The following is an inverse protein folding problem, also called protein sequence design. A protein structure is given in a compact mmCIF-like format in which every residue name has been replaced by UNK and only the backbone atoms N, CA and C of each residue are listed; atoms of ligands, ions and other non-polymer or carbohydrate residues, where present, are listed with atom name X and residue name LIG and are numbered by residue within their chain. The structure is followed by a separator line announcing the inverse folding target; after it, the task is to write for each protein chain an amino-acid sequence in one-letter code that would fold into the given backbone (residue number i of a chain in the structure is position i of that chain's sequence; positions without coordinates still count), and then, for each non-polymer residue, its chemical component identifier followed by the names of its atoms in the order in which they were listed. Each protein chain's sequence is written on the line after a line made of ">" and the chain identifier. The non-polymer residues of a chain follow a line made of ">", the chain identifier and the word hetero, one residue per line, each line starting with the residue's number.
data_IF_329088271113
#
_entry.id   IF_329088271113
#
_cell.length_a   1.000
_cell.length_b   1.000
_cell.length_c   1.000
_cell.angle_alpha   90.00
_cell.angle_beta   90.00
_cell.angle_gamma   90.00
#
_symmetry.space_group_name_H-M   'P 1'
#
loop_
_entity.id
_entity.type
_entity.pdbx_description
1 polymer ?
#
# COMPACT_ATOMS: atom_id res chain seq x y z
N UNK A 1 12.27 -18.37 -21.93
CA UNK A 1 12.97 -18.73 -22.91
C UNK A 1 13.84 -19.95 -22.81
N UNK A 2 14.49 -19.78 -21.65
CA UNK A 2 15.14 -20.70 -21.25
C UNK A 2 14.72 -22.27 -21.59
N UNK A 3 13.73 -22.53 -20.36
CA UNK A 3 12.88 -23.61 -21.10
C UNK A 3 12.19 -24.26 -22.42
N UNK A 4 11.62 -22.98 -23.38
CA UNK A 4 11.47 -23.39 -24.35
C UNK A 4 12.49 -24.11 -25.28
N UNK A 5 13.83 -23.50 -25.05
CA UNK A 5 14.98 -23.68 -25.55
C UNK A 5 15.29 -25.45 -25.56
N UNK A 6 15.15 -25.55 -24.24
CA UNK A 6 15.48 -27.00 -23.83
C UNK A 6 14.54 -28.19 -23.95
N UNK A 7 13.09 -27.45 -24.99
CA UNK A 7 12.18 -28.66 -24.87
C UNK A 7 11.88 -28.05 -26.74
N UNK A 8 12.51 -27.49 -27.31
CA UNK A 8 12.05 -27.39 -28.89
C UNK A 8 11.04 -26.81 -29.15
N UNK A 9 10.43 -25.91 -27.99
CA UNK A 9 9.08 -25.03 -28.31
C UNK A 9 9.49 -23.44 -28.91
N UNK A 10 8.21 -23.78 -29.95
CA UNK A 10 8.12 -21.87 -30.36
C UNK A 10 7.23 -20.73 -29.44
N UNK A 11 8.47 -19.95 -29.78
CA UNK A 11 8.28 -19.50 -28.53
C UNK A 11 7.81 -18.42 -28.64
N UNK A 12 7.23 -18.17 -29.71
CA UNK A 12 5.93 -16.82 -29.99
C UNK A 12 4.63 -17.54 -30.06
N UNK A 13 4.75 -18.68 -30.64
CA UNK A 13 3.31 -19.49 -30.66
C UNK A 13 3.27 -20.77 -30.09
N UNK A 14 3.07 -20.76 -28.44
CA UNK A 14 3.30 -22.07 -27.52
C UNK A 14 1.93 -22.62 -28.01
N UNK A 15 1.93 -24.06 -27.82
CA UNK A 15 0.48 -25.26 -27.88
C UNK A 15 -0.22 -24.85 -26.58
N UNK A 16 -1.25 -24.53 -26.03
CA UNK A 16 -1.64 -24.60 -24.76
C UNK A 16 -1.66 -25.65 -24.01
N UNK A 17 -0.94 -26.97 -24.39
CA UNK A 17 -1.09 -27.86 -23.54
C UNK A 17 0.61 -27.85 -23.01
N UNK A 18 1.29 -26.99 -23.96
CA UNK A 18 2.89 -26.79 -23.55
C UNK A 18 2.84 -25.86 -22.65
N UNK A 19 1.88 -25.00 -22.82
CA UNK A 19 1.68 -24.33 -21.48
C UNK A 19 1.49 -24.41 -19.95
N UNK A 20 0.46 -25.40 -19.98
CA UNK A 20 0.12 -26.31 -19.39
C UNK A 20 1.12 -26.78 -18.54
N UNK A 21 2.20 -27.46 -19.19
CA UNK A 21 2.99 -28.76 -19.00
C UNK A 21 4.60 -27.29 -18.59
N UNK A 22 4.89 -26.30 -19.34
CA UNK A 22 5.56 -25.64 -18.13
C UNK A 22 5.04 -25.17 -17.11
N UNK A 23 4.13 -24.07 -16.81
CA UNK A 23 3.70 -24.43 -15.33
C UNK A 23 3.54 -25.42 -14.74
N UNK A 24 3.04 -26.48 -15.04
CA UNK A 24 3.57 -27.75 -14.15
C UNK A 24 5.08 -27.74 -13.48
N UNK A 25 6.07 -27.92 -15.00
CA UNK A 25 7.24 -27.90 -14.52
C UNK A 25 8.38 -26.92 -13.62
N UNK A 26 7.36 -25.68 -13.92
CA UNK A 26 7.85 -24.50 -13.29
C UNK A 26 8.06 -24.66 -11.50
N UNK A 27 6.34 -25.24 -11.45
CA UNK A 27 5.67 -25.03 -10.07
C UNK A 27 6.82 -26.44 -9.22
N UNK A 28 7.22 -27.31 -10.06
CA UNK A 28 7.13 -28.78 -9.28
C UNK A 28 9.22 -28.26 -9.18
N UNK A 29 9.76 -27.78 -10.17
CA UNK A 29 11.13 -27.36 -9.89
C UNK A 29 11.39 -25.90 -9.07
N UNK A 30 10.78 -25.41 -8.99
CA UNK A 30 11.04 -23.61 -8.08
C UNK A 30 9.98 -23.47 -6.98
N UNK A 31 8.94 -24.66 -6.68
CA UNK A 31 8.21 -24.24 -5.69
C UNK A 31 6.98 -23.00 -5.47
N UNK A 32 6.85 -22.40 -6.55
CA UNK A 32 6.50 -21.43 -6.18
C UNK A 32 5.08 -21.06 -5.80
N UNK A 33 4.88 -20.08 -5.38
CA UNK A 33 3.05 -19.84 -4.97
C UNK A 33 2.43 -19.40 -6.17
N UNK A 34 1.02 -19.77 -5.81
CA UNK A 34 -0.12 -19.97 -6.89
C UNK A 34 -0.13 -19.12 -7.69
N UNK A 35 0.17 -17.58 -6.53
CA UNK A 35 0.03 -16.47 -7.48
C UNK A 35 0.62 -15.96 -8.54
N UNK A 36 2.18 -16.40 -7.85
CA UNK A 36 3.66 -16.11 -8.60
C UNK A 36 3.06 -16.92 -10.54
N UNK A 37 2.61 -18.21 -10.60
CA UNK A 37 2.37 -18.94 -11.49
C UNK A 37 1.11 -18.31 -12.01
N UNK A 38 0.42 -17.65 -11.31
CA UNK A 38 -0.73 -16.74 -12.48
C UNK A 38 -0.24 -15.89 -13.43
N UNK A 39 0.76 -15.02 -12.93
CA UNK A 39 1.50 -13.94 -13.15
C UNK A 39 2.38 -14.40 -14.47
N UNK A 40 2.83 -15.37 -14.37
CA UNK A 40 3.45 -16.33 -15.67
C UNK A 40 3.17 -16.78 -16.31
N UNK A 41 1.72 -17.60 -16.60
CA UNK A 41 0.83 -17.51 -17.04
C UNK A 41 0.19 -16.11 -18.00
N UNK A 42 -0.60 -15.30 -17.52
CA UNK A 42 -0.82 -13.94 -18.08
C UNK A 42 0.56 -13.23 -18.88
N UNK A 43 2.00 -13.52 -18.50
CA UNK A 43 2.90 -12.89 -18.88
C UNK A 43 2.93 -14.02 -20.32
N UNK A 44 3.13 -15.16 -20.33
CA UNK A 44 3.10 -16.12 -21.33
C UNK A 44 1.80 -15.49 -22.35
N UNK A 45 0.66 -15.44 -22.02
CA UNK A 45 -0.48 -14.90 -22.72
C UNK A 45 -0.28 -13.68 -23.40
N UNK A 46 0.59 -12.76 -22.59
CA UNK A 46 0.52 -11.68 -23.66
C UNK A 46 1.51 -11.58 -24.32
N UNK A 47 2.60 -12.16 -23.98
CA UNK A 47 4.12 -12.13 -25.05
C UNK A 47 3.91 -13.14 -26.23
N UNK A 48 2.90 -14.03 -26.04
CA UNK A 48 2.53 -14.85 -27.34
C UNK A 48 1.16 -14.17 -28.07
N UNK A 49 0.70 -13.72 -27.49
CA UNK A 49 -1.05 -12.84 -28.20
C UNK A 49 -2.00 -13.83 -27.90
N UNK A 50 -1.78 -14.85 -26.73
CA UNK A 50 -3.10 -15.90 -27.21
C UNK A 50 -3.60 -15.82 -25.95
N UNK A 51 -4.23 -14.69 -25.04
CA UNK A 51 -4.92 -14.00 -24.16
C UNK A 51 -6.35 -14.93 -24.34
N UNK A 52 -7.05 -15.12 -25.42
CA UNK A 52 -7.87 -15.69 -25.85
C UNK A 52 -8.12 -17.62 -25.94
N UNK A 53 -6.74 -17.96 -25.99
CA UNK A 53 -6.54 -19.25 -26.35
C UNK A 53 -5.80 -19.95 -24.97
N UNK A 54 -4.98 -19.57 -24.05
CA UNK A 54 -4.47 -19.77 -23.37
C UNK A 54 -5.22 -20.18 -22.15
N UNK A 55 -6.66 -18.84 -21.63
CA UNK A 55 -7.19 -18.68 -20.25
C UNK A 55 -8.57 -19.77 -20.27
N UNK A 56 -8.91 -20.07 -21.71
CA UNK A 56 -9.99 -20.66 -21.45
C UNK A 56 -9.86 -22.56 -21.36
N UNK A 57 -8.39 -22.85 -21.85
CA UNK A 57 -8.01 -24.50 -22.05
C UNK A 57 -8.25 -24.94 -20.66
N UNK A 58 -8.80 -26.15 -21.26
CA UNK A 58 -9.10 -27.44 -20.02
C UNK A 58 -7.83 -27.47 -19.74
N UNK A 59 -6.84 -28.17 -19.62
CA UNK A 59 -5.63 -28.67 -19.24
C UNK A 59 -4.93 -27.16 -18.38
N UNK A 60 -4.54 -26.38 -18.78
CA UNK A 60 -3.83 -25.28 -18.61
C UNK A 60 -4.84 -24.93 -17.32
N UNK A 61 -6.50 -25.45 -17.39
CA UNK A 61 -7.07 -24.99 -15.94
C UNK A 61 -7.17 -25.84 -15.00
N UNK A 62 -6.68 -27.25 -15.49
CA UNK A 62 -6.73 -28.70 -14.48
C UNK A 62 -5.43 -28.35 -13.89
N UNK A 63 -4.31 -27.88 -14.81
CA UNK A 63 -2.94 -28.00 -14.07
C UNK A 63 -3.03 -26.66 -12.73
N UNK A 64 -3.62 -25.21 -13.07
CA UNK A 64 -3.61 -24.17 -12.19
C UNK A 64 -4.43 -24.87 -10.77
N UNK A 65 -5.71 -25.78 -11.26
CA UNK A 65 -6.64 -26.84 -9.77
C UNK A 65 -5.60 -27.71 -9.45
N UNK A 66 -4.75 -28.17 -10.08
CA UNK A 66 -4.20 -28.94 -9.62
C UNK A 66 -3.08 -28.55 -8.39
N UNK A 67 -2.05 -27.48 -8.79
CA UNK A 67 -1.21 -26.17 -8.42
C UNK A 67 -2.05 -25.77 -6.79
N UNK A 68 -3.26 -25.47 -7.32
CA UNK A 68 -4.22 -24.20 -6.39
C UNK A 68 -4.33 -25.90 -4.89
N UNK A 69 -4.52 -26.34 -4.73
CA UNK A 69 -5.20 -27.64 -4.62
C UNK A 69 -4.01 -28.13 -3.80
N UNK A 70 -2.75 -28.30 -4.45
CA UNK A 70 -1.20 -28.86 -3.94
C UNK A 70 -0.78 -27.39 -2.64
N UNK A 71 -1.06 -26.35 -2.86
CA UNK A 71 -0.23 -25.32 -2.36
C UNK A 71 -1.48 -24.10 -2.44
N UNK A 72 -2.60 -24.49 -1.19
CA UNK A 72 -3.59 -23.11 -1.31
C UNK A 72 -2.67 -21.96 -0.64
N UNK A 73 -3.34 -20.94 -1.35
CA UNK A 73 -2.88 -19.81 -1.09
C UNK A 73 -3.21 -19.52 0.82
N UNK A 74 -2.17 -18.98 1.63
CA UNK A 74 -2.64 -18.31 2.90
C UNK A 74 -3.94 -17.38 3.03
N UNK A 75 -4.59 -17.90 3.92
CA UNK A 75 -5.82 -17.69 4.26
C UNK A 75 -5.72 -15.89 4.33
N UNK A 76 -6.63 -15.71 3.33
CA UNK A 76 -6.85 -14.36 3.21
C UNK A 76 -7.16 -13.39 4.64
N UNK A 77 -5.86 -12.60 5.07
CA UNK A 77 -6.22 -11.62 6.38
C UNK A 77 -7.54 -11.17 6.27
N UNK A 78 -8.10 -11.25 7.49
CA UNK A 78 -9.85 -11.08 7.71
C UNK A 78 -9.61 -9.33 7.04
N UNK A 79 -10.72 -8.89 6.50
CA UNK A 79 -11.00 -7.39 6.30
C UNK A 79 -11.42 -7.04 7.82
N UNK A 80 -10.96 -6.09 8.46
CA UNK A 80 -10.41 -5.46 10.08
C UNK A 80 -11.56 -4.43 9.97
N UNK A 81 -12.33 -4.49 11.29
CA UNK A 81 -13.07 -3.36 11.52
C UNK A 81 -12.81 -2.39 11.91
N UNK A 82 -12.99 -1.16 10.85
CA UNK A 82 -12.82 0.23 11.13
C UNK A 82 -13.18 0.81 12.60
N UNK A 83 -14.49 0.60 12.60
CA UNK A 83 -14.68 1.00 13.98
C UNK A 83 -13.77 0.76 15.40
N UNK A 84 -12.80 -0.66 15.01
CA UNK A 84 -12.20 -1.04 16.21
C UNK A 84 -11.18 0.13 16.43
N UNK A 85 -10.30 0.06 15.65
CA UNK A 85 -9.33 1.12 15.31
C UNK A 85 -9.75 3.02 15.78
N UNK A 86 -11.14 3.46 15.43
CA UNK A 86 -11.55 4.58 15.99
C UNK A 86 -11.54 4.46 17.42
N UNK A 87 -12.33 3.69 17.68
CA UNK A 87 -13.18 3.75 18.98
C UNK A 87 -11.59 3.81 19.99
N UNK A 88 -9.85 2.53 19.54
CA UNK A 88 -9.07 2.42 20.34
C UNK A 88 -8.86 3.90 20.35
N UNK A 89 -8.65 4.81 19.40
CA UNK A 89 -8.49 6.57 19.59
C UNK A 89 -9.06 6.75 19.99
N UNK A 90 -10.36 6.86 19.90
CA UNK A 90 -11.35 7.62 21.12
C UNK A 90 -11.03 7.62 22.27
N UNK A 91 -10.74 6.05 22.66
CA UNK A 91 -10.25 5.88 24.49
C UNK A 91 -8.90 6.33 24.72
N UNK A 92 -7.53 6.16 23.64
CA UNK A 92 -6.58 6.27 23.89
C UNK A 92 -5.71 7.81 23.54
N UNK A 93 -6.25 8.74 24.02
CA UNK A 93 -6.08 10.50 23.79
C UNK A 93 -4.30 10.74 24.02
N UNK A 94 -3.56 9.85 24.11
CA UNK A 94 -2.32 10.14 24.09
C UNK A 94 -1.52 10.81 23.62
N UNK A 95 -0.55 11.75 23.88
CA UNK A 95 0.16 12.69 23.04
C UNK A 95 1.61 13.24 23.30
N UNK A 96 1.97 11.88 24.62
CA UNK A 96 2.93 11.47 25.61
C UNK A 96 3.85 11.65 25.50
N UNK A 97 4.76 11.11 23.09
CA UNK A 97 5.58 10.74 22.67
C UNK A 97 5.23 11.54 21.01
N UNK A 98 6.30 11.50 20.71
CA UNK A 98 6.69 12.14 19.26
C UNK A 98 6.38 10.57 18.67
N UNK A 99 6.41 9.45 18.97
CA UNK A 99 6.44 8.65 18.31
C UNK A 99 4.32 8.10 18.41
N UNK A 100 3.84 8.89 19.28
CA UNK A 100 2.47 8.56 19.36
C UNK A 100 1.40 9.73 18.48
N UNK A 101 1.90 10.78 18.74
CA UNK A 101 1.63 11.62 17.57
C UNK A 101 1.40 11.44 16.57
N UNK A 102 2.84 10.88 16.03
CA UNK A 102 3.37 10.79 14.35
C UNK A 102 2.55 9.39 14.10
N UNK A 103 1.99 7.91 14.81
CA UNK A 103 1.51 7.07 14.17
C UNK A 103 0.07 7.07 14.26
N UNK A 104 -0.07 8.02 15.02
CA UNK A 104 -2.12 8.90 15.60
C UNK A 104 -2.53 9.42 14.52
N UNK A 105 -1.30 10.60 14.01
CA UNK A 105 -1.41 11.59 12.92
C UNK A 105 -1.81 10.81 11.19
N UNK A 106 -0.66 9.51 11.63
CA UNK A 106 -0.79 8.84 10.36
C UNK A 106 -1.89 8.07 10.24
N UNK A 107 -2.52 7.73 10.78
CA UNK A 107 -3.75 6.45 11.03
C UNK A 107 -5.36 7.60 10.82
N UNK A 108 -5.20 8.78 11.49
CA UNK A 108 -6.13 9.48 10.91
C UNK A 108 -6.60 9.93 9.89
N UNK A 109 -5.30 10.48 9.14
CA UNK A 109 -4.87 10.66 7.60
C UNK A 109 -5.73 9.63 6.96
N UNK A 110 -4.97 8.55 7.34
CA UNK A 110 -5.31 7.31 6.40
C UNK A 110 -6.93 7.12 6.50
N UNK A 111 -7.58 7.34 7.64
CA UNK A 111 -9.08 6.75 7.89
C UNK A 111 -10.05 8.10 7.41
N UNK A 112 -9.51 9.49 7.51
CA UNK A 112 -10.05 10.59 6.88
C UNK A 112 -10.07 10.42 5.36
N UNK A 113 -8.82 10.59 4.74
CA UNK A 113 -8.82 10.55 3.28
C UNK A 113 -8.89 9.22 2.48
N UNK A 114 -9.47 8.37 3.04
CA UNK A 114 -9.61 6.88 2.03
C UNK A 114 -8.53 7.08 1.07
N UNK A 115 -7.28 7.66 1.22
CA UNK A 115 -6.65 7.27 0.49
C UNK A 115 -4.80 6.59 0.66
N UNK A 116 -4.46 6.42 -0.39
CA UNK A 116 -3.01 5.07 0.06
C UNK A 116 -2.45 5.39 1.30
N UNK A 117 -1.43 4.59 1.47
CA UNK A 117 -0.33 4.89 2.44
C UNK A 117 0.66 5.71 1.89
N UNK A 118 1.30 5.43 0.67
CA UNK A 118 1.90 5.91 -0.24
C UNK A 118 1.97 7.21 -0.76
N UNK A 119 0.40 7.78 -0.66
CA UNK A 119 0.01 9.39 -0.72
C UNK A 119 0.74 10.19 0.28
N UNK A 120 0.37 9.54 1.78
CA UNK A 120 1.01 10.24 2.74
C UNK A 120 2.66 10.64 2.59
N UNK A 121 3.19 10.23 1.78
CA UNK A 121 4.69 10.80 2.01
C UNK A 121 4.84 12.04 0.80
N UNK A 122 3.60 11.89 -0.06
CA UNK A 122 3.63 13.24 -0.86
C UNK A 122 3.66 14.68 -0.12
N UNK A 123 2.73 14.44 1.12
CA UNK A 123 2.33 15.71 1.79
C UNK A 123 3.46 16.30 2.43
N UNK A 124 3.38 17.42 2.05
CA UNK A 124 4.22 18.69 2.48
C UNK A 124 3.45 19.56 3.29
N UNK A 125 4.07 20.45 3.93
CA UNK A 125 3.79 21.35 4.94
C UNK A 125 4.35 22.88 4.21
N UNK A 126 5.07 23.12 3.49
CA UNK A 126 4.80 24.75 2.77
C UNK A 126 4.18 24.61 1.82
N UNK A 127 3.72 25.92 0.89
CA UNK A 127 3.53 26.14 0.45
C UNK A 127 4.14 26.08 -1.10
N UNK A 128 3.20 25.57 -2.90
CA UNK A 128 1.79 25.88 -2.19
C UNK A 128 1.37 24.47 -1.97
N UNK A 129 1.74 23.27 -1.26
CA UNK A 129 0.94 22.34 -0.86
C UNK A 129 0.00 22.25 0.44
N UNK A 130 0.23 23.13 1.11
CA UNK A 130 -0.15 23.01 2.22
C UNK A 130 -0.42 24.73 2.49
N UNK A 131 -1.85 24.45 2.89
CA UNK A 131 -2.71 26.06 3.63
C UNK A 131 -3.39 25.61 4.86
N UNK A 132 -3.12 26.50 5.76
CA UNK A 132 -3.49 26.21 7.06
C UNK A 132 -4.50 27.17 7.63
N UNK A 133 -6.06 27.31 7.32
CA UNK A 133 -7.13 28.08 7.25
C UNK A 133 -7.51 28.01 8.65
N UNK A 134 -7.03 28.17 10.11
CA UNK A 134 -8.22 28.48 11.15
C UNK A 134 -9.01 26.94 11.99
N UNK A 135 -10.16 26.90 11.09
CA UNK A 135 -10.94 25.44 11.18
C UNK A 135 -10.29 24.41 10.05
N UNK A 136 -9.59 24.43 8.69
CA UNK A 136 -9.62 24.18 7.86
C UNK A 136 -7.85 23.76 7.62
N UNK A 137 -7.76 22.40 7.08
CA UNK A 137 -6.13 21.97 6.87
C UNK A 137 -6.38 21.56 4.98
N UNK A 138 -5.79 22.08 4.30
CA UNK A 138 -5.81 21.33 2.85
C UNK A 138 -4.00 21.23 2.64
N UNK A 139 -4.17 19.98 2.25
CA UNK A 139 -2.84 19.23 1.69
C UNK A 139 -3.03 18.86 0.53
N UNK A 140 -2.09 19.77 -0.46
CA UNK A 140 -2.19 19.00 -1.88
C UNK A 140 -0.41 17.96 -1.95
N UNK A 141 -0.75 17.05 -2.20
CA UNK A 141 -0.10 15.77 -2.37
C UNK A 141 0.75 16.55 -3.44
N UNK A 142 2.26 16.13 -3.86
CA UNK A 142 3.48 16.46 -4.50
C UNK A 142 3.10 15.50 -5.58
N UNK A 143 3.18 15.78 -7.07
CA UNK A 143 3.07 14.93 -8.02
C UNK A 143 4.02 13.57 -8.11
N UNK A 144 3.31 12.51 -8.09
CA UNK A 144 3.95 10.90 -7.55
C UNK A 144 3.24 10.29 -7.66
N UNK A 145 1.58 10.16 -7.32
CA UNK A 145 0.67 8.90 -7.26
C UNK A 145 0.68 8.52 -8.94
N UNK A 146 0.37 7.24 -8.70
CA UNK A 146 0.53 6.32 -10.53
C UNK A 146 -0.81 6.89 -11.41
N UNK A 147 -1.70 7.88 -11.10
CA UNK A 147 -3.23 7.87 -11.46
C UNK A 147 -2.58 9.44 -11.72
N UNK A 148 -1.60 10.15 -11.56
CA UNK A 148 -1.63 11.83 -12.11
C UNK A 148 -0.80 11.84 -13.36
N UNK A 149 -0.89 12.42 -14.09
CA UNK A 149 -0.12 12.73 -15.46
C UNK A 149 -0.58 14.61 -16.07
N UNK A 150 0.11 14.68 -16.85
CA UNK A 150 0.19 16.17 -17.12
C UNK A 150 -1.40 16.64 -17.23
N UNK A 151 -1.88 16.32 -17.12
CA UNK A 151 -3.28 16.79 -17.60
C UNK A 151 -4.49 16.38 -16.21
N UNK A 152 -3.78 15.64 -15.71
CA UNK A 152 -4.59 15.10 -14.40
C UNK A 152 -3.66 15.34 -12.59
N UNK A 153 -3.93 16.54 -12.11
CA UNK A 153 -3.42 16.69 -11.07
C UNK A 153 -4.73 15.57 -10.38
N UNK A 154 -4.12 15.31 -8.97
CA UNK A 154 -4.69 14.44 -7.67
C UNK A 154 -5.19 15.47 -7.04
N UNK A 155 -7.00 15.54 -6.63
CA UNK A 155 -7.60 16.31 -5.45
C UNK A 155 -6.74 16.69 -3.99
N UNK A 156 -6.75 17.82 -3.71
CA UNK A 156 -6.42 18.65 -2.43
C UNK A 156 -7.20 17.34 -1.34
N UNK A 157 -6.52 17.11 -0.23
CA UNK A 157 -7.12 16.69 0.41
C UNK A 157 -7.46 17.81 1.84
N UNK A 158 -8.49 18.13 1.79
CA UNK A 158 -9.72 19.46 2.51
C UNK A 158 -9.86 18.47 3.96
N UNK A 159 -9.38 18.87 4.76
CA UNK A 159 -9.64 18.18 6.35
C UNK A 159 -10.30 19.33 7.10
N UNK A 160 -11.45 18.76 7.69
CA UNK A 160 -12.08 19.61 8.90
C UNK A 160 -12.17 19.12 10.51
N UNK A 161 -12.60 20.25 11.36
CA UNK A 161 -12.05 19.43 12.40
C UNK A 161 -13.13 18.31 12.97
N UNK A 162 -12.97 17.71 13.65
CA UNK A 162 -13.87 16.47 14.48
C UNK A 162 -14.59 17.42 15.87
N UNK A 163 -15.67 16.85 15.70
CA UNK A 163 -15.96 16.96 16.90
C UNK A 163 -15.55 16.18 18.49
N UNK A 164 -14.83 15.43 18.49
CA UNK A 164 -13.95 14.27 18.98
C UNK A 164 -12.77 15.01 18.65
N UNK A 165 -12.09 15.64 19.76
CA UNK A 165 -10.83 16.28 19.54
C UNK A 165 -9.73 15.20 19.76
N UNK A 166 -10.19 13.93 19.93
CA UNK A 166 -8.64 12.62 19.75
C UNK A 166 -8.85 12.31 18.17
N UNK A 167 -9.92 12.74 17.17
CA UNK A 167 -10.48 12.11 15.64
C UNK A 167 -9.63 13.15 15.46
N UNK A 168 -9.72 14.55 15.58
CA UNK A 168 -9.70 16.05 14.94
C UNK A 168 -8.33 15.90 13.64
N UNK A 169 -8.46 15.75 12.70
CA UNK A 169 -7.47 15.55 11.75
C UNK A 169 -6.28 17.46 11.73
N UNK A 170 -7.26 18.11 12.07
CA UNK A 170 -6.52 19.52 12.00
C UNK A 170 -5.54 19.37 13.38
N UNK A 171 -6.13 19.09 14.46
CA UNK A 171 -5.40 19.27 15.77
C UNK A 171 -4.09 18.27 15.77
N UNK A 172 -4.18 16.82 15.17
CA UNK A 172 -2.86 16.06 15.01
C UNK A 172 -2.19 16.46 14.40
N UNK A 173 -2.29 17.18 13.32
CA UNK A 173 -1.29 17.69 11.94
C UNK A 173 -0.78 18.69 12.66
N UNK A 174 -1.67 20.16 13.34
CA UNK A 174 -0.84 20.79 14.32
C UNK A 174 -0.21 20.83 15.13
N UNK A 175 -0.05 19.83 15.61
CA UNK A 175 0.47 19.14 16.71
C UNK A 175 1.94 18.16 16.53
N UNK A 176 1.62 17.44 15.03
CA UNK A 176 3.06 17.03 14.55
C UNK A 176 3.96 17.82 13.83
N UNK A 177 3.24 18.86 13.23
CA UNK A 177 4.49 20.22 12.81
C UNK A 177 4.46 20.66 14.10
N UNK A 178 4.26 20.94 14.99
CA UNK A 178 4.71 21.82 15.91
C UNK A 178 5.71 20.71 16.74
N UNK A 179 5.51 19.65 16.88
CA UNK A 179 6.29 18.65 17.96
C UNK A 179 7.70 18.00 17.04
N UNK A 180 7.58 18.43 15.32
CA UNK A 180 8.68 17.96 14.58
C UNK A 180 9.49 19.53 14.22
N UNK A 181 9.50 20.40 14.72
CA UNK A 181 9.75 21.82 14.44
C UNK A 181 11.34 22.23 14.30
N UNK A 182 11.74 21.88 15.32
CA UNK A 182 13.18 21.97 15.91
C UNK A 182 14.10 20.70 15.42
N UNK A 183 13.51 19.30 14.63
CA UNK A 183 13.91 18.15 14.04
C UNK A 183 14.48 18.71 12.55
N UNK A 184 13.27 19.36 12.21
CA UNK A 184 13.33 20.04 10.30
C UNK A 184 14.87 20.71 10.28
N UNK A 185 15.47 19.82 9.17
CA UNK A 185 16.45 20.53 8.52
C UNK A 185 15.75 21.07 6.96
N UNK A 186 16.73 21.82 6.81
CA UNK A 186 16.51 22.37 5.47
C UNK A 186 15.92 21.10 4.22
N UNK A 187 16.61 20.18 4.85
CA UNK A 187 16.73 18.58 3.26
C UNK A 187 15.45 17.99 3.41
N UNK A 188 14.52 18.12 4.95
CA UNK A 188 13.58 17.73 5.32
C UNK A 188 12.11 18.35 5.88
N UNK A 189 12.76 19.86 5.74
CA UNK A 189 11.58 20.76 6.45
C UNK A 189 10.52 20.58 5.31
N UNK A 190 10.14 20.55 4.16
CA UNK A 190 9.18 20.86 3.85
C UNK A 190 7.66 19.61 3.71
N UNK A 191 8.07 18.08 4.64
CA UNK A 191 7.64 16.82 4.18
C UNK A 191 6.62 16.81 5.56
N UNK A 192 5.87 16.66 5.37
CA UNK A 192 4.52 16.45 6.22
C UNK A 192 4.89 15.40 7.79
N UNK A 193 5.71 14.44 7.11
CA UNK A 193 6.24 12.93 7.87
C UNK A 193 7.83 13.02 7.53
N UNK A 194 8.13 12.92 8.95
CA UNK A 194 9.90 12.65 9.44
C UNK A 194 9.98 11.39 9.51
N UNK A 195 11.19 11.15 10.03
CA UNK A 195 12.05 10.31 10.49
C UNK A 195 12.25 10.17 12.20
N UNK A 196 11.54 9.37 13.43
CA UNK A 196 11.49 9.72 14.34
C UNK A 196 12.75 9.20 15.08
N UNK A 197 13.48 8.31 14.35
CA UNK A 197 14.81 7.42 14.95
C UNK A 197 15.83 8.07 13.98
N UNK A 198 16.66 8.17 14.52
CA UNK A 198 18.00 8.62 13.51
C UNK A 198 18.18 9.83 12.74
N UNK A 199 19.11 10.31 12.22
CA UNK A 199 19.42 11.54 11.24
C UNK A 199 17.90 11.98 10.68
N UNK A 200 17.63 13.10 10.78
CA UNK A 200 16.40 13.17 10.03
C UNK A 200 16.37 13.24 8.41
N UNK A 201 15.19 12.67 8.11
CA UNK A 201 14.98 12.01 7.04
C UNK A 201 13.22 12.08 6.18
N UNK A 202 12.71 12.04 5.11
CA UNK A 202 11.86 11.71 4.58
C UNK A 202 11.09 10.35 5.46
N UNK A 203 9.66 10.48 5.97
CA UNK A 203 9.50 9.41 6.57
C UNK A 203 8.96 8.40 4.73
N UNK A 204 9.75 7.27 5.27
CA UNK A 204 9.11 6.01 3.77
C UNK A 204 7.67 5.42 4.04
N UNK A 205 7.35 4.91 3.30
CA UNK A 205 6.23 3.75 3.32
C UNK A 205 6.10 2.65 4.30
N UNK A 206 7.08 1.88 4.43
CA UNK A 206 7.62 1.10 5.04
C UNK A 206 7.68 1.85 6.53
N UNK A 207 8.04 3.01 6.81
CA UNK A 207 8.41 3.82 8.27
C UNK A 207 6.58 3.76 8.16
N UNK A 208 5.66 4.80 7.90
CA UNK A 208 4.56 4.69 7.89
C UNK A 208 3.46 3.24 7.99
N UNK A 209 3.67 2.69 7.41
CA UNK A 209 3.17 1.28 7.38
C UNK A 209 3.48 0.73 9.02
N UNK A 210 4.76 0.84 8.98
CA UNK A 210 5.28 0.20 10.41
C UNK A 210 4.56 1.19 11.52
N UNK A 211 3.96 2.83 11.58
CA UNK A 211 3.72 3.07 12.17
C UNK A 211 1.79 2.94 12.66
N UNK A 212 1.19 2.53 11.84
CA UNK A 212 -0.16 2.37 11.14
C UNK A 212 0.41 0.61 12.02
N UNK A 213 0.70 -0.19 11.69
CA UNK A 213 0.59 -2.04 11.75
C UNK A 213 0.49 -1.77 13.58
N UNK A 214 1.67 -0.67 14.53
CA UNK A 214 1.40 -0.59 15.95
C UNK A 214 0.18 -0.14 16.28
N UNK A 215 -0.40 0.78 15.70
CA UNK A 215 -1.40 1.14 16.15
C UNK A 215 -3.06 -0.10 15.96
N UNK A 216 -2.88 -1.10 14.66
CA UNK A 216 -3.46 -2.20 14.73
C UNK A 216 -3.44 -3.11 15.60
N UNK A 217 -2.08 -3.13 15.99
CA UNK A 217 -1.95 -4.07 17.12
C UNK A 217 -1.81 -4.01 18.56
N UNK A 218 -2.02 -2.43 18.67
CA UNK A 218 -2.48 -1.97 19.86
C UNK A 218 -3.92 -2.08 20.37
N UNK A 219 -5.10 -2.26 19.02
CA UNK A 219 -6.30 -1.87 19.00
C UNK A 219 -6.30 -3.65 18.67
N UNK A 220 -5.38 -4.82 18.76
CA UNK A 220 -5.88 -5.83 19.04
C UNK A 220 -6.30 -6.46 17.33
N UNK A 221 -5.64 -5.57 16.22
CA UNK A 221 -5.88 -6.10 15.09
C UNK A 221 -4.85 -6.78 14.30
N UNK A 222 -5.10 -8.21 13.71
CA UNK A 222 -4.08 -9.36 13.46
C UNK A 222 -4.03 -8.78 11.98
N UNK A 223 -3.68 -7.24 11.49
CA UNK A 223 -3.93 -7.17 9.92
C UNK A 223 -2.85 -6.11 9.55
N UNK A 224 -2.61 -6.31 7.91
CA UNK A 224 -1.41 -5.07 7.36
C UNK A 224 -2.36 -3.97 7.11
N UNK A 225 -1.55 -2.86 6.89
CA UNK A 225 -2.19 -1.36 6.66
C UNK A 225 -2.47 -1.03 4.78
N UNK A 226 -2.54 -1.95 4.32
CA UNK A 226 -3.31 -2.10 2.82
C UNK A 226 -4.52 -3.54 2.75
N UNK A 227 -4.92 -4.14 3.67
CA UNK A 227 -6.06 -5.16 3.64
C UNK A 227 -7.24 -4.81 3.62
N UNK A 228 -7.51 -3.10 3.68
CA UNK A 228 -8.62 -2.83 3.85
C UNK A 228 -9.48 -2.54 2.31
#
# INVERSE_FOLDING_TARGET
>A
MAWCRTKEINLKSPRPEEVAQFLADTFLKEGLAYSTILVQKSAVATFCGMKDDISPNFLVKQILKAIHNSKPPNFKLSVWDVKQVVDWLKQNPKDDSLFEIVRRTATILLLTSSRRLHDLMLLRIKEPYFTDIWREICLWPVFGAKTVNGSRRQSGWKLLPNEDSNLCPVKWIRLLIQATKERRTDKIDGHLFNSIRSTPKPASRTMIGGWMRYVLKDARIDATPGSC
#
